data_IF_585071131407
#
_entry.id   IF_585071131407
#
_cell.length_a   1.000
_cell.length_b   1.000
_cell.length_c   1.000
_cell.angle_alpha   90.00
_cell.angle_beta   90.00
_cell.angle_gamma   90.00
#
_symmetry.space_group_name_H-M   'P 1'
#
loop_
_entity.id
_entity.type
_entity.pdbx_description
1 polymer ?
#
# COMPACT_ATOMS: atom_id res chain seq x y z
N UNK A 1 -21.59 13.54 -1.39
CA UNK A 1 -21.49 12.41 -2.41
C UNK A 1 -20.51 13.04 -3.68
N UNK A 2 -19.38 12.47 -3.81
CA UNK A 2 -18.39 12.67 -5.21
C UNK A 2 -18.49 11.16 -5.86
N UNK A 3 -18.29 10.48 -7.20
CA UNK A 3 -18.27 9.69 -7.89
C UNK A 3 -17.07 10.34 -9.31
N UNK A 4 -16.36 9.75 -9.29
CA UNK A 4 -15.17 10.02 -10.11
C UNK A 4 -14.63 8.32 -11.18
N UNK A 5 -14.81 8.96 -12.70
CA UNK A 5 -14.14 7.36 -13.34
C UNK A 5 -13.21 8.10 -14.02
N UNK A 6 -12.12 7.34 -13.90
CA UNK A 6 -11.01 7.60 -14.99
C UNK A 6 -10.47 6.15 -15.57
N UNK A 7 -10.06 6.70 -16.73
CA UNK A 7 -9.28 5.47 -17.65
C UNK A 7 -7.71 6.13 -18.18
N UNK A 8 -6.73 5.67 -17.87
CA UNK A 8 -5.77 5.57 -18.39
C UNK A 8 -4.51 4.85 -19.31
N UNK A 9 -4.49 5.42 -20.48
CA UNK A 9 -3.49 4.11 -21.03
C UNK A 9 -1.62 4.79 -20.42
N UNK A 10 -1.21 3.59 -20.34
CA UNK A 10 0.38 3.33 -19.82
C UNK A 10 1.22 3.06 -21.33
N UNK A 11 1.93 3.86 -21.56
CA UNK A 11 3.19 3.70 -22.75
C UNK A 11 3.93 2.88 -22.55
N UNK A 12 3.94 3.00 -21.23
CA UNK A 12 5.39 2.28 -20.68
C UNK A 12 5.24 1.33 -19.32
N UNK A 13 5.61 0.64 -18.60
CA UNK A 13 5.92 0.80 -17.07
C UNK A 13 7.31 -0.10 -16.86
N UNK A 14 8.18 0.70 -16.07
CA UNK A 14 9.30 0.61 -15.17
C UNK A 14 9.36 -0.43 -14.73
N UNK A 15 10.28 -1.52 -14.70
CA UNK A 15 10.24 -2.74 -13.41
C UNK A 15 11.52 -3.43 -13.58
N UNK A 16 12.21 -3.56 -12.46
CA UNK A 16 13.43 -4.05 -12.21
C UNK A 16 13.58 -5.45 -13.17
N UNK A 17 14.53 -5.76 -14.04
CA UNK A 17 14.64 -7.27 -14.50
C UNK A 17 15.72 -7.35 -13.71
N UNK A 18 16.03 -8.84 -13.31
CA UNK A 18 17.07 -9.36 -12.86
C UNK A 18 17.65 -10.52 -13.58
N UNK A 19 18.99 -11.01 -14.27
CA UNK A 19 19.13 -12.00 -15.22
C UNK A 19 20.30 -12.68 -14.47
N UNK A 20 20.23 -14.06 -14.16
CA UNK A 20 21.16 -15.14 -13.94
C UNK A 20 22.03 -15.61 -14.79
N UNK A 21 23.25 -15.59 -14.63
CA UNK A 21 24.24 -16.23 -15.24
C UNK A 21 24.76 -14.89 -16.62
N UNK A 22 24.42 -13.79 -16.64
CA UNK A 22 24.92 -12.87 -17.56
C UNK A 22 25.81 -12.51 -17.58
N UNK A 23 26.54 -12.82 -18.56
CA UNK A 23 28.51 -12.55 -19.24
C UNK A 23 28.71 -10.77 -19.17
N UNK A 24 29.48 -10.96 -18.33
CA UNK A 24 30.24 -9.72 -17.58
C UNK A 24 31.94 -9.71 -18.38
N UNK A 25 32.22 -10.78 -19.52
CA UNK A 25 33.25 -10.86 -19.71
C UNK A 25 33.77 -9.55 -20.40
N UNK A 26 32.78 -8.47 -20.93
CA UNK A 26 33.99 -7.39 -21.43
C UNK A 26 34.02 -6.52 -20.91
N UNK A 27 32.98 -6.54 -19.31
CA UNK A 27 33.64 -5.51 -18.78
C UNK A 27 34.72 -5.99 -17.26
N UNK A 28 35.09 -7.34 -16.99
CA UNK A 28 35.92 -8.13 -16.62
C UNK A 28 37.31 -7.51 -17.48
N UNK A 29 37.00 -8.19 -18.78
CA UNK A 29 38.47 -7.78 -19.66
C UNK A 29 38.73 -6.32 -19.88
N UNK A 30 37.97 -4.99 -19.43
CA UNK A 30 38.12 -3.89 -19.55
C UNK A 30 38.85 -3.27 -18.15
N UNK A 31 38.77 -3.99 -16.75
CA UNK A 31 39.05 -3.96 -16.21
C UNK A 31 40.51 -3.23 -15.11
N UNK A 32 40.61 -2.21 -14.91
CA UNK A 32 41.75 -1.44 -14.66
C UNK A 32 41.99 -1.82 -12.72
N UNK A 33 42.75 -2.85 -12.37
CA UNK A 33 43.38 -3.11 -11.58
C UNK A 33 43.33 -1.86 -10.19
N UNK A 34 42.38 -1.74 -9.27
CA UNK A 34 43.00 -1.17 -7.96
C UNK A 34 43.44 -1.84 -7.15
N UNK A 35 43.70 -1.36 -6.13
CA UNK A 35 44.49 -2.42 -5.36
C UNK A 35 43.67 -3.77 -4.31
N UNK A 36 44.17 -4.94 -4.91
CA UNK A 36 43.10 -5.98 -5.17
C UNK A 36 43.21 -6.65 -6.31
N UNK A 37 42.98 -8.25 -6.20
CA UNK A 37 42.91 -9.18 -6.45
C UNK A 37 42.16 -8.99 -7.99
N UNK A 38 42.11 -8.85 -9.52
CA UNK A 38 41.33 -9.10 -10.66
C UNK A 38 40.41 -9.72 -10.11
N UNK A 39 38.90 -9.71 -10.54
CA UNK A 39 37.64 -10.60 -10.65
C UNK A 39 38.03 -11.63 -11.37
N UNK A 40 38.04 -12.89 -11.27
CA UNK A 40 38.30 -14.09 -12.09
C UNK A 40 36.60 -14.91 -12.43
N UNK A 41 35.59 -14.29 -12.08
CA UNK A 41 34.72 -14.76 -12.50
C UNK A 41 33.73 -13.88 -13.64
N UNK A 42 33.40 -14.53 -14.61
CA UNK A 42 32.58 -13.51 -15.55
C UNK A 42 31.28 -13.58 -15.69
N UNK A 43 30.74 -14.79 -15.43
CA UNK A 43 28.78 -14.83 -14.69
C UNK A 43 28.97 -14.63 -13.11
N UNK A 44 27.53 -13.34 -13.40
CA UNK A 44 26.88 -13.21 -12.64
C UNK A 44 25.76 -13.20 -12.31
N UNK A 45 24.79 -12.24 -11.33
CA UNK A 45 23.24 -11.40 -11.65
C UNK A 45 23.72 -10.09 -12.18
N UNK A 46 22.67 -9.94 -12.86
CA UNK A 46 22.80 -8.46 -13.86
C UNK A 46 21.35 -8.02 -13.42
N UNK A 47 21.45 -7.01 -12.61
CA UNK A 47 19.78 -6.41 -12.01
C UNK A 47 19.99 -4.56 -12.53
N UNK A 48 18.77 -4.25 -13.35
CA UNK A 48 18.63 -3.26 -13.54
C UNK A 48 16.84 -2.96 -14.22
N UNK A 49 16.95 -1.41 -14.36
CA UNK A 49 15.49 -1.35 -14.77
C UNK A 49 15.26 -1.34 -15.90
N UNK A 50 14.21 -2.10 -16.75
CA UNK A 50 13.96 -1.71 -18.19
C UNK A 50 12.15 -1.02 -17.88
N UNK A 51 12.35 -1.08 -19.67
CA UNK A 51 10.62 -0.68 -19.69
C UNK A 51 10.27 -1.73 -20.24
N UNK A 52 8.86 -2.22 -19.72
CA UNK A 52 7.91 -2.62 -20.22
C UNK A 52 7.06 -2.27 -21.39
N UNK A 53 6.19 -2.47 -21.55
CA UNK A 53 5.40 -2.48 -22.88
C UNK A 53 4.03 -1.34 -22.44
N UNK A 54 3.71 -1.37 -21.59
CA UNK A 54 3.05 -0.74 -20.78
C UNK A 54 1.53 -1.57 -20.56
N UNK A 55 0.32 -0.70 -20.64
CA UNK A 55 -0.87 -1.20 -20.45
C UNK A 55 -2.21 -0.32 -20.25
N UNK A 56 -3.30 -0.49 -19.44
CA UNK A 56 -3.95 -0.08 -19.28
C UNK A 56 -4.09 0.66 -17.24
N UNK A 57 -4.94 1.09 -17.30
CA UNK A 57 -5.75 1.42 -15.90
C UNK A 57 -6.95 2.10 -15.72
N UNK A 58 -8.14 1.61 -15.33
CA UNK A 58 -8.97 2.18 -15.39
C UNK A 58 -9.94 2.04 -13.71
N UNK A 59 -10.81 3.14 -13.22
CA UNK A 59 -11.07 2.53 -12.12
C UNK A 59 -12.68 3.66 -11.91
N UNK A 60 -13.48 3.24 -10.97
CA UNK A 60 -14.54 4.04 -10.10
C UNK A 60 -14.27 4.40 -8.68
N UNK A 61 -14.37 5.19 -8.44
CA UNK A 61 -13.86 6.01 -7.26
C UNK A 61 -15.01 6.85 -6.46
N UNK A 62 -15.86 6.37 -5.40
CA UNK A 62 -16.91 7.01 -5.12
C UNK A 62 -16.40 7.21 -3.28
N UNK A 63 -17.14 8.34 -2.86
CA UNK A 63 -17.12 9.23 -1.35
C UNK A 63 -18.20 9.55 -0.85
N UNK A 64 -18.48 9.49 0.41
CA UNK A 64 -19.56 10.58 0.72
C UNK A 64 -18.86 10.67 2.08
N UNK A 65 -19.77 11.82 2.68
CA UNK A 65 -19.83 12.37 4.44
C UNK A 65 -20.62 13.09 4.06
N UNK A 66 -21.49 12.29 5.18
CA UNK A 66 -23.14 12.23 5.93
C UNK A 66 -22.79 12.75 7.50
N UNK A 67 -22.95 13.87 7.61
CA UNK A 67 -23.46 14.09 9.28
C UNK A 67 -25.01 13.99 9.04
N UNK A 68 -24.98 13.07 10.29
CA UNK A 68 -26.28 12.36 11.00
C UNK A 68 -27.28 13.51 11.43
N UNK A 69 -27.15 14.53 11.51
CA UNK A 69 -27.75 15.66 12.24
C UNK A 69 -28.73 15.98 10.99
N UNK A 70 -27.98 15.92 9.26
CA UNK A 70 -29.25 15.68 8.46
C UNK A 70 -30.68 14.72 8.84
N UNK A 71 -30.60 14.01 8.90
CA UNK A 71 -31.66 12.55 9.38
C UNK A 71 -32.45 13.22 10.53
N UNK A 72 -31.92 13.40 11.66
CA UNK A 72 -32.35 14.21 12.69
C UNK A 72 -31.51 14.88 13.62
N UNK A 73 -32.40 16.05 14.34
CA UNK A 73 -31.46 16.73 15.11
C UNK A 73 -31.16 15.69 16.22
N UNK A 74 -31.28 14.65 17.42
CA UNK A 74 -30.67 13.95 17.73
C UNK A 74 -29.44 13.29 17.91
N UNK A 75 -29.21 13.49 16.38
CA UNK A 75 -27.88 12.84 16.48
C UNK A 75 -26.92 14.12 15.52
N UNK A 76 -27.46 14.89 16.06
CA UNK A 76 -25.63 16.35 16.11
C UNK A 76 -24.26 15.78 16.58
N UNK A 77 -23.31 15.99 16.34
CA UNK A 77 -22.59 15.64 16.19
C UNK A 77 -21.93 14.42 15.88
N UNK A 78 -22.58 13.65 15.41
CA UNK A 78 -22.52 12.24 14.85
C UNK A 78 -22.16 12.95 12.97
N UNK A 79 -21.40 11.29 12.95
CA UNK A 79 -21.05 11.57 11.11
C UNK A 79 -20.57 9.95 10.65
N UNK A 80 -20.89 9.87 9.78
CA UNK A 80 -19.96 8.87 8.83
C UNK A 80 -19.22 9.47 7.27
N UNK A 81 -18.01 8.99 7.31
CA UNK A 81 -17.57 9.45 6.06
C UNK A 81 -17.12 7.80 5.25
N UNK A 82 -17.33 7.41 4.13
CA UNK A 82 -17.15 6.46 3.43
C UNK A 82 -16.34 6.74 1.92
N UNK A 83 -15.48 5.95 1.95
CA UNK A 83 -15.11 6.06 0.04
C UNK A 83 -14.46 4.02 -0.51
N UNK A 84 -15.01 3.83 -1.45
CA UNK A 84 -15.15 2.90 -2.27
C UNK A 84 -13.97 3.19 -3.91
N UNK A 85 -12.64 2.72 -3.62
CA UNK A 85 -12.45 2.33 -4.93
C UNK A 85 -12.30 0.70 -5.50
N UNK A 86 -12.34 0.90 -6.93
CA UNK A 86 -12.86 -0.26 -8.08
C UNK A 86 -11.43 -0.06 -9.01
N UNK A 87 -10.86 -0.55 -8.72
CA UNK A 87 -9.27 -0.75 -9.72
C UNK A 87 -9.21 -1.63 -10.76
N UNK A 88 -9.24 -1.71 -11.91
CA UNK A 88 -8.79 -3.15 -13.48
C UNK A 88 -8.01 -2.48 -13.87
N UNK A 89 -6.33 -3.38 -13.68
CA UNK A 89 -5.63 -2.63 -14.46
C UNK A 89 -4.66 -3.66 -15.13
N UNK A 90 -4.32 -3.42 -16.57
CA UNK A 90 -3.57 -4.69 -17.14
C UNK A 90 -2.04 -4.02 -17.60
N UNK A 91 -1.10 -4.59 -17.41
CA UNK A 91 0.61 -4.02 -17.91
C UNK A 91 1.66 -5.39 -18.25
N UNK A 92 1.75 -4.89 -19.31
CA UNK A 92 2.54 -5.98 -19.74
C UNK A 92 3.94 -5.80 -19.75
N UNK A 93 4.65 -6.89 -19.09
CA UNK A 93 6.21 -7.07 -18.51
C UNK A 93 6.94 -7.69 -19.36
N UNK A 94 8.11 -7.53 -20.09
CA UNK A 94 9.04 -8.37 -20.83
C UNK A 94 9.53 -9.73 -20.16
N UNK A 95 8.63 -10.46 -20.29
CA UNK A 95 9.51 -11.59 -19.59
C UNK A 95 10.91 -11.88 -20.12
N UNK A 96 11.98 -11.75 -19.01
CA UNK A 96 13.19 -12.81 -19.69
C UNK A 96 13.62 -13.98 -19.84
N UNK A 97 14.01 -14.22 -21.04
CA UNK A 97 14.27 -15.52 -21.60
C UNK A 97 14.60 -16.65 -20.93
N UNK A 98 14.57 -16.59 -19.97
CA UNK A 98 14.69 -17.73 -19.07
C UNK A 98 13.37 -18.09 -17.95
N UNK A 99 12.58 -17.11 -18.11
CA UNK A 99 11.45 -17.20 -16.75
C UNK A 99 10.44 -18.04 -17.26
N UNK A 100 9.74 -18.49 -16.42
CA UNK A 100 8.86 -20.03 -17.03
C UNK A 100 7.94 -19.70 -16.24
N UNK A 101 7.44 -18.64 -14.90
CA UNK A 101 6.72 -18.54 -14.01
C UNK A 101 5.25 -17.64 -14.07
N UNK A 102 5.76 -16.46 -14.43
CA UNK A 102 4.32 -15.61 -14.82
C UNK A 102 4.48 -15.38 -16.50
N UNK A 103 4.80 -15.97 -17.41
CA UNK A 103 4.69 -16.01 -18.92
C UNK A 103 4.95 -15.02 -19.04
N UNK A 104 3.93 -14.27 -20.38
CA UNK A 104 3.85 -13.16 -21.46
C UNK A 104 2.78 -12.48 -21.49
N UNK A 105 1.80 -12.86 -20.18
CA UNK A 105 0.76 -12.39 -20.32
C UNK A 105 0.70 -11.32 -19.04
N UNK A 106 -0.41 -10.07 -19.69
CA UNK A 106 -0.48 -9.07 -18.76
C UNK A 106 -0.78 -9.24 -17.66
N UNK A 107 -0.38 -8.56 -16.36
CA UNK A 107 -0.61 -8.35 -15.21
C UNK A 107 -0.89 -7.76 -14.52
N UNK A 108 -2.00 -7.33 -13.63
CA UNK A 108 -2.38 -6.25 -12.70
C UNK A 108 -1.27 -5.27 -12.34
N UNK A 109 -0.82 -4.21 -12.26
CA UNK A 109 -0.41 -3.10 -12.01
C UNK A 109 0.30 -3.60 -10.20
N UNK A 110 1.41 -3.52 -10.04
CA UNK A 110 2.01 -3.71 -8.94
C UNK A 110 1.69 -2.40 -7.51
N UNK A 111 2.25 -2.95 -6.53
CA UNK A 111 1.13 -2.00 -5.41
C UNK A 111 -0.33 -1.61 -5.32
N UNK A 112 -1.18 -2.21 -6.53
CA UNK A 112 -2.57 -1.79 -6.82
C UNK A 112 -3.30 -2.42 -6.06
N UNK A 113 -4.46 -2.50 -5.48
CA UNK A 113 -5.58 -3.15 -4.58
C UNK A 113 -6.33 -3.11 -5.76
N UNK A 114 -7.27 -4.00 -6.37
CA UNK A 114 -8.50 -3.91 -7.18
C UNK A 114 -9.87 -3.22 -6.66
N UNK A 115 -9.89 -3.55 -4.76
CA UNK A 115 -10.69 -3.13 -4.00
C UNK A 115 -9.86 -2.26 -3.09
N UNK A 116 -10.62 -0.97 -2.58
CA UNK A 116 -10.25 -0.30 -1.04
C UNK A 116 -11.86 0.34 -1.13
N UNK A 117 -11.42 0.22 0.54
CA UNK A 117 -12.63 0.76 1.35
C UNK A 117 -12.14 1.04 2.08
N UNK A 118 -12.48 2.25 2.74
CA UNK A 118 -12.91 3.26 3.71
C UNK A 118 -13.90 3.58 4.40
N UNK A 119 -14.21 3.33 5.66
CA UNK A 119 -15.11 3.87 6.61
C UNK A 119 -14.99 4.25 7.79
N UNK A 120 -15.39 5.32 7.69
CA UNK A 120 -15.35 6.06 9.42
C UNK A 120 -16.72 6.51 10.22
N UNK A 121 -16.59 6.53 11.25
CA UNK A 121 -17.89 6.71 11.88
C UNK A 121 -17.13 8.01 12.64
N UNK A 122 -17.39 8.76 13.19
CA UNK A 122 -17.17 9.87 14.19
C UNK A 122 -18.61 10.77 14.82
N UNK A 123 -17.96 11.34 15.97
CA UNK A 123 -18.76 11.64 16.90
C UNK A 123 -17.89 13.60 17.39
N UNK A 124 -18.57 14.63 17.09
CA UNK A 124 -17.72 15.67 17.51
C UNK A 124 -18.55 17.07 17.73
N UNK A 125 -18.59 16.79 18.91
CA UNK A 125 -19.42 17.74 19.86
C UNK A 125 -18.84 18.44 21.08
N UNK A 126 -19.02 19.84 21.38
CA UNK A 126 -18.69 20.42 22.50
C UNK A 126 -17.22 20.34 23.17
N UNK A 127 -16.10 20.05 22.35
CA UNK A 127 -14.93 19.97 22.55
C UNK A 127 -14.37 18.48 23.07
N UNK A 128 -15.48 17.70 23.19
CA UNK A 128 -15.35 15.98 22.91
C UNK A 128 -15.33 15.52 21.20
N UNK A 129 -14.25 14.75 20.78
CA UNK A 129 -14.06 14.25 19.53
C UNK A 129 -13.70 12.71 19.53
N UNK A 130 -14.55 12.02 18.81
CA UNK A 130 -14.28 10.55 18.95
C UNK A 130 -14.32 9.92 17.66
N UNK A 131 -13.79 8.95 16.72
CA UNK A 131 -13.65 8.31 15.72
C UNK A 131 -13.24 7.18 16.13
N UNK A 132 -13.83 6.04 14.65
CA UNK A 132 -13.51 4.65 14.41
C UNK A 132 -13.26 4.60 13.15
N UNK A 133 -12.30 3.94 12.23
CA UNK A 133 -12.35 3.88 11.19
C UNK A 133 -11.94 2.08 11.02
N UNK A 134 -12.24 2.02 9.65
CA UNK A 134 -11.97 0.56 9.19
C UNK A 134 -10.89 0.99 7.64
N UNK A 135 -9.86 0.57 7.14
CA UNK A 135 -9.54 -0.08 6.22
C UNK A 135 -9.50 -0.88 5.51
N UNK A 136 -9.91 -1.41 4.22
CA UNK A 136 -10.05 -2.95 4.04
C UNK A 136 -9.55 -2.61 2.39
N UNK A 137 -8.59 -3.42 2.02
CA UNK A 137 -7.89 -3.60 0.83
C UNK A 137 -7.98 -4.67 0.24
N UNK A 138 -7.95 -5.26 -0.77
CA UNK A 138 -7.97 -6.56 -1.75
C UNK A 138 -6.42 -7.01 -1.70
N UNK A 139 -6.63 -8.25 -2.25
CA UNK A 139 -4.98 -8.25 -2.29
C UNK A 139 -4.36 -8.13 -3.65
N UNK A 140 -3.08 -7.43 -3.46
CA UNK A 140 -2.78 -7.21 -4.77
C UNK A 140 -1.12 -7.85 -5.20
N UNK A 141 -0.64 -7.29 -6.24
CA UNK A 141 1.21 -7.75 -6.54
C UNK A 141 1.69 -6.58 -5.61
N UNK A 142 2.54 -7.34 -4.68
CA UNK A 142 3.33 -6.13 -3.69
C UNK A 142 4.79 -5.96 -4.95
N UNK A 143 5.31 -7.38 -5.29
CA UNK A 143 6.42 -7.28 -6.15
C UNK A 143 6.31 -8.61 -7.16
N UNK A 144 7.42 -8.05 -8.52
CA UNK A 144 7.69 -9.21 -9.64
C UNK A 144 9.03 -9.26 -9.07
N UNK A 145 9.33 -10.04 -8.08
CA UNK A 145 10.41 -10.77 -7.62
C UNK A 145 10.82 -12.20 -8.49
N UNK A 146 12.49 -12.66 -8.20
CA UNK A 146 13.05 -13.42 -8.97
C UNK A 146 13.19 -14.65 -8.06
N UNK A 147 12.87 -15.65 -8.29
CA UNK A 147 13.46 -16.97 -7.19
C UNK A 147 14.17 -18.10 -8.23
N UNK A 148 15.03 -18.60 -8.02
CA UNK A 148 16.35 -19.04 -8.49
C UNK A 148 16.08 -19.37 -9.79
N UNK A 149 16.40 -18.14 -10.77
CA UNK A 149 15.87 -17.88 -12.27
C UNK A 149 14.41 -17.75 -12.66
N UNK A 150 13.17 -18.11 -12.12
CA UNK A 150 12.41 -18.37 -11.98
C UNK A 150 11.40 -16.40 -11.56
N UNK A 151 10.82 -15.94 -12.72
CA UNK A 151 10.01 -14.99 -11.94
C UNK A 151 8.79 -15.13 -11.80
N UNK A 152 8.41 -15.11 -9.83
CA UNK A 152 8.04 -15.14 -9.61
C UNK A 152 6.57 -14.05 -8.81
N UNK A 153 5.44 -13.93 -8.80
CA UNK A 153 4.58 -12.65 -8.34
C UNK A 153 4.57 -12.68 -6.80
N UNK A 154 5.03 -11.68 -6.17
CA UNK A 154 4.71 -11.77 -4.70
C UNK A 154 3.45 -11.31 -4.92
N UNK A 155 2.59 -11.84 -4.05
CA UNK A 155 1.65 -10.98 -3.08
C UNK A 155 1.34 -10.53 -1.96
N UNK A 156 0.85 -9.47 -1.74
CA UNK A 156 0.79 -8.80 -0.53
C UNK A 156 -1.06 -9.14 -0.18
N UNK A 157 -1.12 -10.19 1.19
CA UNK A 157 -2.84 -10.60 1.05
C UNK A 157 -3.39 -9.15 1.54
N UNK A 158 -4.67 -8.89 1.10
CA UNK A 158 -5.38 -8.18 1.29
C UNK A 158 -5.85 -7.75 3.20
N UNK A 159 -6.20 -6.57 3.64
CA UNK A 159 -5.99 -6.77 4.55
C UNK A 159 -6.90 -5.66 5.76
N UNK A 160 -7.57 -5.94 6.31
CA UNK A 160 -8.28 -5.34 7.37
C UNK A 160 -8.15 -4.60 8.50
N UNK A 161 -7.70 -3.64 8.45
CA UNK A 161 -7.31 -2.70 9.91
C UNK A 161 -8.63 -1.44 10.54
N UNK A 162 -8.87 -1.47 11.81
CA UNK A 162 -8.91 -0.78 12.80
C UNK A 162 -8.49 0.01 13.24
N UNK A 163 -8.59 1.88 12.81
CA UNK A 163 -7.95 2.75 13.98
C UNK A 163 -9.18 3.50 14.62
N UNK A 164 -8.70 3.89 16.26
CA UNK A 164 -9.73 4.58 16.62
C UNK A 164 -8.88 5.85 17.30
N UNK A 165 -9.52 6.96 17.70
CA UNK A 165 -9.09 8.11 18.10
C UNK A 165 -10.29 8.12 19.29
N UNK A 166 -9.94 9.21 20.47
CA UNK A 166 -11.02 9.79 21.17
C UNK A 166 -10.28 11.37 21.70
N UNK A 167 -10.47 12.37 21.71
CA UNK A 167 -9.96 13.64 22.02
C UNK A 167 -11.04 14.59 22.77
N UNK A 168 -9.89 15.44 23.41
CA UNK A 168 -10.98 16.37 24.16
C UNK A 168 -10.15 18.00 24.25
N UNK A 169 -11.05 19.02 23.26
CA UNK A 169 -9.99 20.14 23.45
C UNK A 169 -11.03 21.14 24.69
N UNK A 170 -10.57 21.19 25.71
CA UNK A 170 -10.40 22.40 26.99
C UNK A 170 -11.18 23.81 26.72
N UNK A 171 -12.74 24.01 26.24
CA UNK A 171 -13.34 25.08 25.81
C UNK A 171 -12.55 26.31 27.00
N UNK A 172 -12.92 27.77 26.02
CA UNK A 172 -13.02 28.96 26.84
C UNK A 172 -13.92 28.71 27.85
N UNK A 173 -13.27 29.57 29.44
CA UNK A 173 -14.15 29.73 30.88
C UNK A 173 -13.52 28.39 31.39
N UNK A 174 -12.69 27.30 30.96
CA UNK A 174 -12.00 26.51 31.83
C UNK A 174 -10.67 26.71 32.26
N UNK A 175 -10.48 26.22 33.44
CA UNK A 175 -8.94 26.40 34.32
C UNK A 175 -7.85 26.03 33.33
N UNK A 176 -8.38 24.59 32.30
CA UNK A 176 -7.28 24.26 31.50
C UNK A 176 -7.39 24.71 29.85
N UNK A 177 -8.34 25.89 29.56
CA UNK A 177 -8.19 26.76 28.23
C UNK A 177 -7.08 26.45 27.40
N UNK A 178 -7.44 26.15 26.08
CA UNK A 178 -6.17 25.74 25.09
C UNK A 178 -5.18 24.73 25.50
N UNK A 179 -6.11 23.44 26.32
CA UNK A 179 -5.23 22.68 26.65
C UNK A 179 -5.89 21.66 25.63
N UNK A 180 -5.77 20.60 24.49
CA UNK A 180 -6.19 19.31 23.98
C UNK A 180 -5.48 18.12 24.40
N UNK A 181 -6.54 16.96 24.55
CA UNK A 181 -5.97 15.74 25.14
C UNK A 181 -6.17 15.05 23.97
N UNK A 182 -5.16 14.04 23.38
CA UNK A 182 -6.02 13.04 22.46
C UNK A 182 -5.33 11.23 22.67
N UNK A 183 -6.26 10.39 22.51
CA UNK A 183 -5.74 9.28 22.75
C UNK A 183 -5.56 8.58 21.23
N UNK A 184 -4.88 8.11 20.68
CA UNK A 184 -4.56 7.43 19.79
C UNK A 184 -4.46 6.00 19.43
N UNK A 185 -5.80 4.90 18.95
CA UNK A 185 -5.02 3.35 18.77
C UNK A 185 -4.92 3.04 17.34
N UNK A 186 -3.92 2.34 17.01
CA UNK A 186 -3.96 1.94 15.62
C UNK A 186 -4.11 0.38 15.70
N UNK A 187 -4.00 0.25 14.54
CA UNK A 187 -4.36 -1.37 14.23
C UNK A 187 -5.05 -2.44 15.63
N UNK A 188 -6.58 -1.87 16.05
CA UNK A 188 -7.06 -2.37 16.81
C UNK A 188 -6.97 -3.95 16.60
N UNK A 189 -7.02 -4.64 15.76
CA UNK A 189 -7.65 -6.62 15.29
C UNK A 189 -6.04 -6.70 15.26
N UNK A 190 -4.71 -5.90 15.27
CA UNK A 190 -3.59 -6.60 15.42
C UNK A 190 -3.45 -7.49 14.12
N UNK A 191 -4.29 -7.01 12.86
CA UNK A 191 -3.94 -7.10 11.39
C UNK A 191 -2.87 -7.69 10.93
N UNK A 192 -2.39 -8.81 10.57
CA UNK A 192 -0.97 -9.22 10.10
C UNK A 192 -0.65 -8.85 9.00
N UNK A 193 0.50 -8.10 8.55
CA UNK A 193 1.17 -8.53 7.43
C UNK A 193 1.71 -9.55 6.96
N UNK A 194 0.95 -9.98 5.67
CA UNK A 194 1.48 -11.40 4.96
C UNK A 194 1.50 -11.38 3.47
N UNK A 195 2.27 -12.24 3.03
CA UNK A 195 2.74 -12.52 2.00
C UNK A 195 2.87 -13.75 1.02
N UNK A 196 2.57 -14.13 -0.13
CA UNK A 196 2.61 -15.15 -1.06
C UNK A 196 3.07 -15.23 -2.24
N UNK A 197 3.75 -16.37 -2.83
CA UNK A 197 4.32 -16.31 -3.66
C UNK A 197 3.33 -17.18 -5.04
N UNK A 198 2.15 -16.22 -5.55
CA UNK A 198 1.62 -16.90 -6.61
C UNK A 198 0.21 -17.32 -6.20
N UNK A 199 -0.03 -18.28 -5.50
CA UNK A 199 -0.33 -18.71 -4.79
C UNK A 199 -0.90 -18.67 -3.26
N UNK A 200 -1.83 -19.02 -2.85
CA UNK A 200 -2.17 -18.48 -1.28
C UNK A 200 -1.78 -19.73 -0.58
N UNK A 201 -1.22 -20.76 -0.70
CA UNK A 201 -0.68 -22.14 -0.43
C UNK A 201 1.03 -22.23 -0.47
N UNK A 202 1.50 -21.05 -0.73
CA UNK A 202 2.54 -20.60 -0.67
C UNK A 202 3.09 -19.70 -0.15
N UNK A 203 2.61 -19.26 1.07
CA UNK A 203 3.45 -18.11 1.94
C UNK A 203 4.98 -18.10 2.21
N UNK A 204 5.18 -16.67 2.57
CA UNK A 204 6.34 -16.14 2.44
C UNK A 204 6.61 -15.49 3.68
N UNK A 205 5.64 -14.35 4.04
CA UNK A 205 5.98 -13.58 5.17
C UNK A 205 4.85 -13.57 6.31
N UNK A 206 5.16 -13.56 7.20
CA UNK A 206 4.19 -13.57 8.34
C UNK A 206 4.37 -12.51 9.30
N UNK A 207 4.04 -11.28 9.57
CA UNK A 207 4.45 -10.52 10.18
C UNK A 207 3.43 -9.70 11.14
N UNK A 208 3.64 -9.95 12.58
CA UNK A 208 2.55 -9.19 13.21
C UNK A 208 3.52 -7.15 14.00
N UNK A 209 3.03 -6.16 13.58
CA UNK A 209 3.59 -5.38 14.21
C UNK A 209 2.56 -4.90 15.17
N UNK A 210 1.62 -5.80 15.31
CA UNK A 210 1.24 -5.23 16.75
C UNK A 210 0.16 -4.06 16.93
N UNK A 211 -0.83 -3.51 18.13
CA UNK A 211 -1.62 -2.67 18.67
C UNK A 211 -0.31 -1.61 18.73
N UNK A 212 -1.12 -0.72 18.49
CA UNK A 212 0.00 0.92 18.67
C UNK A 212 -1.07 1.56 19.44
N UNK A 213 -0.51 2.48 20.52
CA UNK A 213 -1.20 3.59 21.61
C UNK A 213 -0.46 4.76 21.64
N UNK A 214 -0.79 5.71 21.30
CA UNK A 214 -0.32 6.98 21.23
C UNK A 214 -1.00 8.17 21.86
N UNK A 215 -0.53 8.73 23.32
CA UNK A 215 -1.14 9.75 24.14
C UNK A 215 -0.76 11.34 23.74
N UNK A 216 -1.08 12.03 23.11
CA UNK A 216 -0.80 13.02 23.05
C UNK A 216 -1.45 14.74 24.04
N UNK A 217 -0.95 15.20 23.93
CA UNK A 217 -1.31 16.77 24.44
C UNK A 217 -1.18 18.03 23.57
N UNK A 218 -1.30 18.98 23.17
CA UNK A 218 -1.08 20.40 22.73
C UNK A 218 -1.73 21.77 23.58
N UNK A 219 -1.06 22.54 24.20
CA UNK A 219 -1.48 23.25 24.62
C UNK A 219 -1.55 24.98 23.60
N UNK A 220 -2.30 25.57 23.33
CA UNK A 220 -2.47 26.85 22.79
C UNK A 220 -2.34 28.08 24.19
N UNK A 221 -1.56 29.21 23.97
CA UNK A 221 -1.09 30.32 24.44
C UNK A 221 -1.91 31.38 23.61
#
# INVERSE_FOLDING_TARGET
>A
VAAAFFYKDLTSYIYTQTRDNYDFSSLVANYVPGPGEPPTLTKGTFSAPFNGKGGSLRGLELSASVPLSMLTPVLDGFGVLGSASFNDSSVKIKSPENATSVGDGPISLPGLSKRVFNLTAYYEKNGFDARISERKRSDFIGEIGNFNGARTLRYVVGEKIFDAQVGYTFAEGSKLHGLSVQLQASNLTNAPYRTYAGTKDRPLEYIEWGRTYLLGATYKF
#
